data_IF_746288622859
#
_entry.id   IF_746288622859
#
_cell.length_a   1.000
_cell.length_b   1.000
_cell.length_c   1.000
_cell.angle_alpha   90.00
_cell.angle_beta   90.00
_cell.angle_gamma   90.00
#
_symmetry.space_group_name_H-M   'P 1'
#
loop_
_entity.id
_entity.type
_entity.pdbx_description
1 polymer ?
#
# COMPACT_ATOMS: atom_id res chain seq x y z
N UNK A 1 35.47 -22.18 -1.95
CA UNK A 1 36.37 -23.04 -1.43
C UNK A 1 36.74 -23.79 -2.85
N UNK A 2 35.90 -23.72 -3.56
CA UNK A 2 36.30 -24.49 -4.86
C UNK A 2 37.87 -23.71 -5.46
N UNK A 3 37.59 -22.49 -5.71
CA UNK A 3 38.53 -21.13 -6.23
C UNK A 3 40.27 -21.46 -4.99
N UNK A 4 40.06 -22.43 -3.97
CA UNK A 4 41.52 -22.48 -3.20
C UNK A 4 41.57 -24.08 -3.64
N UNK A 5 41.17 -24.82 -4.37
CA UNK A 5 41.39 -26.20 -3.92
C UNK A 5 41.07 -26.79 -2.73
N UNK A 6 40.26 -26.44 -2.02
CA UNK A 6 39.94 -27.21 -0.59
C UNK A 6 38.69 -28.17 -1.26
N UNK A 7 38.15 -28.33 -2.00
CA UNK A 7 37.61 -29.00 -2.50
C UNK A 7 37.24 -29.21 -4.08
N UNK A 8 37.17 -30.45 -4.50
CA UNK A 8 37.36 -30.63 -5.91
C UNK A 8 35.72 -30.84 -6.44
N UNK A 9 34.86 -31.06 -5.83
CA UNK A 9 33.22 -31.91 -5.56
C UNK A 9 31.95 -30.51 -5.18
N UNK A 10 31.41 -29.92 -5.41
CA UNK A 10 30.54 -28.76 -5.23
C UNK A 10 30.00 -29.51 -4.39
N UNK A 11 29.85 -29.84 -3.29
CA UNK A 11 28.67 -30.51 -2.63
C UNK A 11 27.00 -29.89 -2.72
N UNK A 12 26.75 -28.82 -3.48
CA UNK A 12 25.55 -28.05 -3.16
C UNK A 12 25.01 -28.55 -4.60
N UNK A 13 25.70 -28.87 -5.42
CA UNK A 13 25.52 -29.72 -7.22
C UNK A 13 24.36 -30.42 -7.06
N UNK A 14 23.93 -31.05 -5.88
CA UNK A 14 22.86 -32.30 -5.81
C UNK A 14 21.89 -31.51 -5.11
N UNK A 15 21.88 -30.60 -4.69
CA UNK A 15 20.68 -29.89 -4.15
C UNK A 15 19.56 -29.40 -4.89
N UNK A 16 18.73 -29.84 -5.34
CA UNK A 16 17.46 -29.97 -5.61
C UNK A 16 16.73 -28.67 -5.01
N UNK A 17 16.32 -27.49 -5.45
CA UNK A 17 15.61 -26.11 -4.77
C UNK A 17 14.07 -27.13 -4.87
N UNK A 18 13.48 -26.85 -3.72
CA UNK A 18 12.24 -27.12 -3.03
C UNK A 18 11.52 -26.78 -3.84
N UNK A 19 10.40 -27.42 -4.81
CA UNK A 19 9.43 -27.22 -5.40
C UNK A 19 8.24 -26.66 -4.59
N UNK A 20 8.22 -25.27 -4.69
CA UNK A 20 7.42 -24.41 -4.06
C UNK A 20 6.29 -24.67 -4.36
N UNK A 21 4.60 -25.36 -3.99
CA UNK A 21 3.27 -25.19 -4.64
C UNK A 21 2.81 -23.72 -4.77
N UNK A 22 3.38 -23.26 -6.16
CA UNK A 22 2.66 -22.00 -6.65
C UNK A 22 0.84 -22.30 -6.23
N UNK A 23 0.55 -21.93 -5.14
CA UNK A 23 -0.64 -21.72 -4.96
C UNK A 23 -1.40 -20.56 -6.06
N UNK A 24 -2.09 -20.66 -6.90
CA UNK A 24 -3.15 -19.18 -7.61
C UNK A 24 -3.23 -17.96 -6.61
N UNK A 25 -2.92 -17.29 -6.43
CA UNK A 25 -3.42 -15.82 -6.00
C UNK A 25 -4.85 -15.92 -6.16
N UNK A 26 -5.73 -15.56 -4.49
CA UNK A 26 -7.40 -15.74 -4.38
C UNK A 26 -7.56 -14.66 -4.69
N UNK A 27 -8.16 -14.46 -6.26
CA UNK A 27 -9.06 -13.14 -6.06
C UNK A 27 -10.42 -12.73 -5.95
N UNK A 28 -10.42 -11.95 -5.34
CA UNK A 28 -11.54 -11.13 -4.62
C UNK A 28 -12.98 -10.94 -5.73
N UNK A 29 -14.13 -11.60 -5.54
CA UNK A 29 -15.00 -11.16 -6.57
C UNK A 29 -15.60 -9.88 -6.30
N UNK A 30 -16.88 -8.82 -7.07
CA UNK A 30 -17.40 -7.88 -7.29
C UNK A 30 -17.77 -7.62 -5.67
N UNK A 31 -18.44 -8.75 -5.20
CA UNK A 31 -19.43 -8.50 -3.95
C UNK A 31 -18.23 -8.21 -2.51
N UNK A 32 -17.32 -9.23 -2.41
CA UNK A 32 -16.16 -9.02 -1.72
C UNK A 32 -15.56 -7.78 -2.17
N UNK A 33 -15.45 -7.07 -2.71
CA UNK A 33 -14.78 -5.83 -2.80
C UNK A 33 -15.72 -4.39 -2.44
N UNK A 34 -16.77 -5.15 -2.67
CA UNK A 34 -18.21 -3.95 -2.68
C UNK A 34 -17.92 -4.20 -0.52
N UNK A 35 -18.22 -5.24 0.07
CA UNK A 35 -18.28 -5.40 1.31
C UNK A 35 -16.98 -4.45 1.66
N UNK A 36 -15.68 -4.64 0.90
CA UNK A 36 -14.58 -4.71 1.38
C UNK A 36 -14.18 -2.66 1.61
N UNK A 37 -14.90 -1.84 0.81
CA UNK A 37 -15.18 -0.32 0.31
C UNK A 37 -16.65 0.23 0.65
N UNK A 38 -17.64 -0.65 1.45
CA UNK A 38 -18.84 -0.39 2.32
C UNK A 38 -18.70 -0.04 3.58
N UNK A 39 -17.75 0.11 4.35
CA UNK A 39 -17.56 -0.51 5.40
C UNK A 39 -17.83 0.75 5.93
N UNK A 40 -18.50 1.51 7.35
CA UNK A 40 -18.79 2.60 7.90
C UNK A 40 -17.58 2.58 8.86
N UNK A 41 -16.83 3.53 8.26
CA UNK A 41 -15.51 4.30 9.52
C UNK A 41 -16.11 4.93 10.78
N UNK A 42 -15.59 4.69 11.60
CA UNK A 42 -15.87 5.18 12.97
C UNK A 42 -14.40 6.43 13.65
N UNK A 43 -13.42 5.56 13.11
CA UNK A 43 -12.42 6.28 14.20
C UNK A 43 -11.29 6.60 12.64
N UNK A 44 -10.51 7.21 13.25
CA UNK A 44 -9.03 8.44 12.53
C UNK A 44 -8.68 6.92 11.39
N UNK A 45 -8.29 6.17 12.17
CA UNK A 45 -8.14 5.05 11.56
C UNK A 45 -8.85 4.28 11.06
N UNK A 46 -9.75 3.76 10.69
CA UNK A 46 -10.43 3.52 9.74
C UNK A 46 -10.92 4.64 8.58
N UNK A 47 -10.90 5.70 8.96
CA UNK A 47 -10.97 6.77 7.91
C UNK A 47 -9.60 6.41 6.79
N UNK A 48 -8.35 6.56 7.29
CA UNK A 48 -7.24 6.20 6.90
C UNK A 48 -7.38 4.54 6.18
N UNK A 49 -8.18 3.76 6.37
CA UNK A 49 -7.87 2.32 6.09
C UNK A 49 -8.64 2.67 4.84
N UNK A 50 -9.82 3.32 5.10
CA UNK A 50 -11.31 3.47 4.05
C UNK A 50 -11.01 4.28 2.49
N UNK A 51 -9.49 5.27 3.07
CA UNK A 51 -9.20 5.98 2.23
C UNK A 51 -8.14 5.06 1.03
N UNK A 52 -7.32 4.67 1.81
CA UNK A 52 -6.31 3.74 1.46
C UNK A 52 -7.01 2.56 0.58
N UNK A 53 -7.48 2.01 0.47
CA UNK A 53 -8.30 1.00 -0.10
C UNK A 53 -9.34 1.74 -1.52
N UNK A 54 -9.83 2.73 -0.96
CA UNK A 54 -10.62 3.47 -2.01
C UNK A 54 -9.29 3.72 -3.12
N UNK A 55 -8.44 4.56 -2.64
CA UNK A 55 -7.34 5.25 -3.92
C UNK A 55 -6.61 3.73 -4.19
N UNK A 56 -6.62 2.71 -3.80
CA UNK A 56 -5.94 1.60 -4.73
C UNK A 56 -7.16 1.11 -5.16
N UNK A 57 -7.94 0.78 -5.05
CA UNK A 57 -9.21 0.12 -6.03
C UNK A 57 -9.30 1.37 -7.27
N UNK A 58 -9.59 2.93 -7.09
CA UNK A 58 -9.63 3.63 -8.04
C UNK A 58 -8.75 3.93 -9.01
N UNK A 59 -7.11 3.84 -8.87
CA UNK A 59 -5.87 3.71 -9.22
C UNK A 59 -5.30 2.88 -9.60
N UNK A 60 -5.31 1.50 -9.21
CA UNK A 60 -4.65 0.42 -9.20
C UNK A 60 -2.87 0.63 -8.76
N UNK A 61 -3.15 0.76 -7.76
CA UNK A 61 -1.40 1.46 -6.95
C UNK A 61 -1.01 0.04 -6.63
N UNK A 62 0.23 -0.36 -6.50
CA UNK A 62 1.06 -1.11 -6.35
C UNK A 62 1.03 -0.90 -4.63
N UNK A 63 1.00 -1.78 -3.85
CA UNK A 63 1.05 -1.71 -2.53
C UNK A 63 2.57 -0.56 -2.08
N UNK A 64 3.50 -0.90 -2.22
CA UNK A 64 4.88 -0.09 -2.28
C UNK A 64 4.54 1.50 -2.91
N UNK A 65 3.88 1.68 -3.96
CA UNK A 65 3.63 3.29 -3.92
C UNK A 65 2.52 3.94 -3.05
N UNK A 66 1.75 3.17 -3.00
CA UNK A 66 0.81 3.66 -1.52
C UNK A 66 1.06 3.85 -0.51
N UNK A 67 1.89 3.15 0.28
CA UNK A 67 2.56 3.09 1.09
C UNK A 67 3.96 4.47 1.43
N UNK A 68 4.20 4.97 0.36
CA UNK A 68 4.73 5.88 -0.22
C UNK A 68 4.48 7.29 -0.43
N UNK A 69 3.04 7.05 -0.46
CA UNK A 69 2.55 8.40 -1.59
C UNK A 69 2.84 9.68 0.17
N UNK A 70 3.08 10.60 -0.59
CA UNK A 70 3.15 11.72 0.30
C UNK A 70 1.77 13.02 -0.32
N UNK A 71 1.28 13.50 0.79
CA UNK A 71 0.41 14.80 0.64
C UNK A 71 0.43 15.25 -0.97
N UNK A 72 1.77 15.56 -1.01
CA UNK A 72 1.50 16.44 -1.89
C UNK A 72 1.49 15.63 -3.27
N UNK A 73 1.64 14.08 -3.84
CA UNK A 73 1.49 13.84 -4.49
C UNK A 73 0.20 13.60 -4.78
N UNK A 74 -1.02 14.09 -4.20
CA UNK A 74 -2.01 14.16 -4.73
C UNK A 74 -2.58 15.26 -5.15
N UNK A 75 -3.66 15.86 -6.28
CA UNK A 75 -4.13 17.06 -6.79
C UNK A 75 -5.39 16.83 -6.64
N UNK A 76 -5.75 17.17 -5.50
CA UNK A 76 -7.48 17.34 -5.17
C UNK A 76 -8.25 17.92 -5.85
N UNK A 77 -7.69 19.20 -6.89
CA UNK A 77 -8.19 20.03 -7.49
C UNK A 77 -8.41 19.81 -8.62
N UNK A 78 -7.42 19.08 -9.33
CA UNK A 78 -7.45 18.23 -10.83
C UNK A 78 -7.67 16.72 -10.46
N UNK A 79 -8.23 15.91 -9.39
CA UNK A 79 -8.34 14.74 -9.33
C UNK A 79 -7.23 13.58 -9.86
N UNK A 80 -6.13 14.14 -9.52
CA UNK A 80 -5.21 12.95 -9.31
C UNK A 80 -4.58 12.56 -8.56
N UNK A 81 -2.98 11.33 -9.16
CA UNK A 81 -2.18 11.33 -7.72
C UNK A 81 -0.87 10.71 -8.68
N UNK A 82 0.16 11.68 -8.62
CA UNK A 82 1.32 11.14 -8.86
C UNK A 82 2.18 10.08 -8.10
N UNK A 83 2.48 9.06 -8.91
CA UNK A 83 3.40 8.53 -8.71
C UNK A 83 4.42 7.58 -9.30
N UNK A 84 5.63 7.64 -8.60
CA UNK A 84 6.73 7.05 -9.47
C UNK A 84 7.20 5.69 -9.67
N UNK A 85 6.96 5.03 -10.70
CA UNK A 85 7.25 3.67 -11.16
C UNK A 85 8.34 3.03 -11.21
N UNK A 86 9.15 2.01 -11.48
CA UNK A 86 10.58 1.40 -11.88
C UNK A 86 11.63 2.46 -12.79
N UNK A 87 12.36 2.87 -12.67
CA UNK A 87 13.44 3.91 -13.30
C UNK A 87 12.91 5.41 -13.04
N UNK A 88 12.33 5.49 -11.58
CA UNK A 88 11.98 7.10 -11.61
C UNK A 88 11.09 7.52 -12.09
N UNK A 89 10.56 6.88 -13.09
CA UNK A 89 9.14 7.52 -14.07
C UNK A 89 8.14 7.76 -13.24
N UNK A 90 7.15 9.27 -13.53
CA UNK A 90 5.99 9.34 -12.75
C UNK A 90 5.37 9.37 -13.59
N UNK A 91 4.05 8.96 -12.98
CA UNK A 91 2.75 8.85 -13.80
C UNK A 91 1.79 9.56 -13.29
N UNK A 92 0.85 9.73 -13.94
CA UNK A 92 -0.14 10.86 -13.25
C UNK A 92 -1.31 9.86 -13.75
N UNK A 93 -2.61 9.40 -12.63
CA UNK A 93 -3.68 8.86 -12.41
C UNK A 93 -4.75 9.01 -11.91
N UNK A 94 -5.95 9.27 -12.58
CA UNK A 94 -6.98 9.84 -12.35
C UNK A 94 -7.35 9.11 -10.81
N UNK A 95 -8.03 10.17 -10.10
CA UNK A 95 -8.91 9.78 -8.52
C UNK A 95 -10.27 9.53 -9.10
N UNK A 96 -11.32 8.35 -8.89
CA UNK A 96 -12.77 8.79 -8.95
C UNK A 96 -13.12 9.37 -7.95
N UNK A 97 -14.38 9.95 -8.15
CA UNK A 97 -15.34 10.52 -7.58
C UNK A 97 -15.18 10.27 -5.85
N UNK A 98 -15.50 8.89 -6.32
CA UNK A 98 -15.48 8.04 -4.47
C UNK A 98 -14.34 8.35 -3.70
N UNK A 99 -13.37 8.00 -4.35
CA UNK A 99 -11.60 7.89 -4.00
C UNK A 99 -11.54 9.79 -3.23
N UNK A 100 -11.79 10.36 -4.04
CA UNK A 100 -11.54 12.16 -3.99
C UNK A 100 -12.22 12.16 -2.85
N UNK A 101 -13.38 11.98 -2.12
CA UNK A 101 -14.66 12.40 -1.17
C UNK A 101 -13.83 12.08 0.24
N UNK A 102 -13.76 10.18 -0.24
CA UNK A 102 -12.94 10.00 0.96
C UNK A 102 -11.54 10.39 1.59
N UNK A 103 -10.98 10.50 0.52
CA UNK A 103 -9.49 11.22 0.54
C UNK A 103 -9.51 12.24 0.92
N UNK A 104 -9.76 13.45 0.91
CA UNK A 104 -10.32 14.69 0.75
C UNK A 104 -10.69 14.77 2.21
N UNK A 105 -11.75 14.23 3.16
CA UNK A 105 -12.04 14.25 4.27
C UNK A 105 -10.94 14.17 5.59
N UNK A 106 -10.28 12.30 4.77
CA UNK A 106 -8.99 12.03 5.51
C UNK A 106 -8.27 13.04 5.98
N UNK A 107 -7.84 13.43 4.63
CA UNK A 107 -6.48 14.20 4.47
C UNK A 107 -6.79 15.59 5.61
N UNK A 108 -8.02 16.37 5.45
CA UNK A 108 -8.31 17.51 6.25
C UNK A 108 -9.02 17.67 7.51
N UNK A 109 -9.67 16.03 8.02
CA UNK A 109 -10.29 16.39 9.31
C UNK A 109 -9.11 14.87 10.15
N UNK A 110 -9.03 13.69 9.37
CA UNK A 110 -8.29 12.53 10.43
C UNK A 110 -7.03 12.42 10.13
N UNK A 111 -6.26 12.76 9.42
CA UNK A 111 -5.01 12.93 9.27
C UNK A 111 -4.52 13.42 10.37
N UNK A 112 -4.89 15.06 10.66
CA UNK A 112 -4.07 16.07 11.42
C UNK A 112 -4.11 14.95 13.29
N UNK A 113 -4.87 14.34 13.51
CA UNK A 113 -5.73 14.16 14.55
C UNK A 113 -4.39 12.54 14.46
N UNK A 114 -3.79 11.78 13.46
CA UNK A 114 -2.69 11.13 13.40
C UNK A 114 -1.66 11.30 13.39
N UNK A 115 -1.17 12.57 13.17
CA UNK A 115 0.09 13.26 13.17
C UNK A 115 0.69 13.14 14.58
N UNK A 116 0.01 13.21 15.59
CA UNK A 116 0.99 13.25 16.85
C UNK A 116 1.90 14.18 17.52
N UNK A 117 2.06 15.23 17.12
CA UNK A 117 3.06 15.97 16.75
C UNK A 117 4.43 15.51 15.75
N UNK A 118 4.19 14.51 15.55
CA UNK A 118 5.21 14.34 14.39
C UNK A 118 5.18 15.43 13.21
N UNK A 119 6.07 15.74 12.40
CA UNK A 119 6.44 16.40 10.92
C UNK A 119 6.49 15.53 10.17
N UNK A 120 5.63 14.79 9.37
CA UNK A 120 5.84 14.10 8.07
C UNK A 120 4.88 14.17 7.22
N UNK A 121 5.55 14.14 5.34
CA UNK A 121 4.70 14.43 4.10
C UNK A 121 4.35 13.20 4.05
N UNK A 122 4.05 12.29 4.78
CA UNK A 122 3.40 10.87 4.60
C UNK A 122 1.80 11.07 4.41
N UNK A 123 1.34 11.16 3.37
CA UNK A 123 -0.25 10.34 3.90
C UNK A 123 -0.68 9.48 4.02
N UNK A 124 -0.33 8.55 4.14
CA UNK A 124 -1.20 7.69 5.21
C UNK A 124 -0.58 7.60 6.53
N UNK A 125 -1.05 7.31 7.85
CA UNK A 125 -0.29 7.12 8.98
C UNK A 125 -0.56 6.01 9.76
N UNK A 126 0.47 5.61 10.39
CA UNK A 126 0.16 4.80 11.44
C UNK A 126 -0.46 5.15 13.05
N UNK A 127 -0.68 4.20 13.36
CA UNK A 127 -1.62 4.72 14.86
C UNK A 127 -0.14 5.63 15.51
N UNK A 128 0.72 5.57 15.60
CA UNK A 128 1.65 6.47 16.08
C UNK A 128 2.88 7.53 15.42
N UNK A 129 1.81 8.14 14.43
CA UNK A 129 2.00 9.27 13.68
C UNK A 129 3.29 8.91 13.04
N UNK A 130 3.40 7.68 12.48
CA UNK A 130 4.93 7.51 11.13
C UNK A 130 4.24 7.24 10.09
N UNK A 131 4.88 7.26 8.94
CA UNK A 131 4.48 6.61 7.70
C UNK A 131 3.64 5.02 7.95
N UNK A 132 2.86 4.68 7.16
CA UNK A 132 2.69 3.07 7.20
C UNK A 132 3.46 2.23 6.00
N UNK A 133 3.56 1.43 6.91
CA UNK A 133 4.62 -0.11 6.17
C UNK A 133 3.73 -1.12 5.60
N UNK A 134 4.47 -1.67 4.53
CA UNK A 134 4.10 -2.85 4.00
C UNK A 134 3.09 -3.83 4.35
N UNK A 135 4.19 -3.79 5.70
CA UNK A 135 3.18 -5.51 6.59
C UNK A 135 2.17 -4.51 7.30
N UNK A 136 2.09 -3.06 7.40
CA UNK A 136 0.83 -2.12 8.16
C UNK A 136 -0.35 -2.19 7.37
N UNK A 137 0.36 -2.22 5.93
CA UNK A 137 -1.53 -2.67 5.03
C UNK A 137 -1.73 -4.09 5.41
N UNK A 138 -1.53 -5.16 5.05
CA UNK A 138 -1.52 -6.34 4.44
C UNK A 138 -2.43 -6.56 6.23
N UNK A 139 -1.87 -6.09 7.22
CA UNK A 139 -2.46 -6.60 8.53
C UNK A 139 -3.87 -5.90 8.50
N UNK A 140 -3.80 -4.74 8.10
CA UNK A 140 -5.21 -4.28 8.09
C UNK A 140 -6.43 -5.11 6.94
N UNK A 141 -5.53 -5.26 5.80
CA UNK A 141 -6.36 -6.17 4.89
C UNK A 141 -6.98 -7.28 5.58
N UNK A 142 -6.52 -8.02 6.62
CA UNK A 142 -6.73 -9.46 7.49
C UNK A 142 -7.68 -8.88 8.17
N UNK A 143 -7.86 -7.66 8.79
CA UNK A 143 -8.40 -7.27 10.32
C UNK A 143 -10.02 -6.71 9.52
N UNK A 144 -9.97 -6.30 8.75
CA UNK A 144 -11.28 -5.62 7.76
C UNK A 144 -12.18 -7.51 7.40
#
# INVERSE_FOLDING_TARGET
MMKKNVININPCEKIESPKLKKSLPKVLNVEEVNKLLNYEAKTALEYRNKAMLELVYSCGLRVSELVNLNVNDINLNECYVSVFGKGKKQRIIPISSIALKVLDEYIKVYRPTLLKGYLTDKLFLSSYGKGITRQGFFKILNEI
#
